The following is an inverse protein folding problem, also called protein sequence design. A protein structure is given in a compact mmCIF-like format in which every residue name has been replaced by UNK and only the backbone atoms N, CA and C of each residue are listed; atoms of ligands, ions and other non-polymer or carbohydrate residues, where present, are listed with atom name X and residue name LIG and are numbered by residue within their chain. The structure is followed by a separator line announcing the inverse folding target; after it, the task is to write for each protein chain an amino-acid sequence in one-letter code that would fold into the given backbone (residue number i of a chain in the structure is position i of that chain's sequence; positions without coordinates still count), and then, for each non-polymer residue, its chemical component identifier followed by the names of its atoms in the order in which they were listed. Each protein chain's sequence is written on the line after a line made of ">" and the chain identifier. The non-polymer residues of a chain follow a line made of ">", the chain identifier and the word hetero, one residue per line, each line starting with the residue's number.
data_IF_686873132444
#
_entry.id   IF_686873132444
#
_cell.length_a   1.000
_cell.length_b   1.000
_cell.length_c   1.000
_cell.angle_alpha   90.00
_cell.angle_beta   90.00
_cell.angle_gamma   90.00
#
_symmetry.space_group_name_H-M   'P 1'
#
loop_
_entity.id
_entity.type
_entity.pdbx_description
1 polymer ?
#
# COMPACT_ATOMS: atom_id res chain seq x y z
N UNK A 1 -64.02 -17.01 45.55
CA UNK A 1 -63.26 -16.22 45.47
C UNK A 1 -61.77 -17.08 46.32
N UNK A 2 -60.84 -17.16 45.88
CA UNK A 2 -59.96 -16.25 44.83
C UNK A 2 -58.37 -16.52 44.39
N UNK A 3 -57.72 -17.12 43.63
CA UNK A 3 -56.83 -17.53 43.44
C UNK A 3 -55.79 -16.37 43.13
N UNK A 4 -54.62 -16.17 43.76
CA UNK A 4 -53.91 -14.92 43.60
C UNK A 4 -52.50 -15.52 42.39
N UNK A 5 -52.95 -15.09 40.77
CA UNK A 5 -51.91 -15.45 40.14
C UNK A 5 -50.56 -13.88 39.70
N UNK A 6 -49.99 -14.23 39.84
CA UNK A 6 -48.52 -13.03 39.55
C UNK A 6 -48.42 -12.63 38.91
N UNK A 7 -48.16 -11.43 38.51
CA UNK A 7 -47.93 -11.04 37.11
C UNK A 7 -46.55 -11.53 36.26
N UNK A 8 -46.44 -12.12 35.58
CA UNK A 8 -45.40 -12.31 34.57
C UNK A 8 -44.99 -11.10 34.04
N UNK A 9 -43.77 -10.72 33.95
CA UNK A 9 -42.87 -9.42 32.98
C UNK A 9 -42.38 -10.29 32.02
N UNK A 10 -42.60 -9.77 30.43
CA UNK A 10 -42.07 -9.70 29.25
C UNK A 10 -40.66 -9.60 29.12
N UNK A 11 -39.92 -10.57 28.97
CA UNK A 11 -38.26 -10.29 28.32
C UNK A 11 -38.14 -9.65 27.38
N UNK A 12 -37.12 -8.77 27.03
CA UNK A 12 -37.21 -8.30 25.79
C UNK A 12 -36.55 -9.02 24.80
N UNK A 13 -36.59 -8.89 23.51
CA UNK A 13 -35.74 -9.58 22.57
C UNK A 13 -34.90 -8.97 22.11
N UNK A 14 -33.59 -9.38 21.94
CA UNK A 14 -32.46 -8.69 20.96
C UNK A 14 -32.40 -9.27 19.53
N UNK A 15 -32.95 -8.23 18.62
CA UNK A 15 -32.42 -8.54 17.32
C UNK A 15 -30.99 -9.07 17.02
N UNK A 16 -31.18 -10.28 16.13
CA UNK A 16 -30.26 -11.12 15.48
C UNK A 16 -29.48 -10.11 14.70
N UNK A 17 -28.28 -10.22 14.24
CA UNK A 17 -27.15 -9.66 13.48
C UNK A 17 -27.70 -10.40 12.04
N UNK A 18 -28.11 -9.10 11.23
CA UNK A 18 -28.38 -9.49 9.42
C UNK A 18 -27.06 -9.94 8.92
N UNK A 19 -27.21 -11.02 8.52
CA UNK A 19 -26.17 -11.81 7.40
C UNK A 19 -26.13 -10.59 6.33
N UNK A 20 -24.80 -9.78 6.04
CA UNK A 20 -24.94 -8.99 5.02
C UNK A 20 -24.59 -9.66 3.70
N UNK A 21 -25.22 -9.80 2.66
CA UNK A 21 -23.93 -10.79 1.58
C UNK A 21 -22.94 -9.84 1.19
N UNK A 22 -21.99 -10.01 0.86
CA UNK A 22 -21.15 -9.38 0.15
C UNK A 22 -21.84 -8.90 -1.38
N UNK A 23 -21.15 -7.49 -2.02
CA UNK A 23 -21.87 -7.17 -2.95
C UNK A 23 -20.90 -8.11 -4.06
N UNK A 24 -22.24 -8.50 -5.11
CA UNK A 24 -21.42 -9.19 -6.37
C UNK A 24 -20.57 -8.64 -7.02
N UNK A 25 -19.95 -9.65 -7.86
CA UNK A 25 -18.90 -8.41 -8.55
C UNK A 25 -19.27 -7.82 -10.01
N UNK A 26 -18.93 -6.34 -10.27
CA UNK A 26 -19.13 -5.74 -11.45
C UNK A 26 -18.26 -6.51 -12.40
N UNK A 27 -18.89 -7.43 -13.34
CA UNK A 27 -18.17 -7.67 -14.68
C UNK A 27 -17.74 -6.35 -15.69
N UNK A 28 -16.58 -5.81 -15.54
CA UNK A 28 -15.76 -4.69 -16.43
C UNK A 28 -16.01 -5.33 -18.25
N UNK A 29 -17.04 -5.23 -18.41
CA UNK A 29 -16.43 -5.88 -20.45
C UNK A 29 -15.54 -5.40 -20.60
N UNK A 30 -14.76 -6.12 -21.02
CA UNK A 30 -13.20 -6.22 -21.93
C UNK A 30 -13.81 -5.28 -23.24
N UNK A 31 -12.85 -4.48 -23.77
CA UNK A 31 -12.73 -3.93 -25.41
C UNK A 31 -11.56 -3.28 -25.25
N UNK A 32 -10.70 -3.72 -26.52
CA UNK A 32 -9.62 -2.96 -26.96
C UNK A 32 -8.22 -2.71 -26.27
N UNK A 33 -7.14 -3.87 -26.73
CA UNK A 33 -6.33 -4.13 -27.32
C UNK A 33 -5.45 -2.24 -27.55
N UNK A 34 -4.31 -3.14 -27.10
CA UNK A 34 -2.84 -2.39 -27.91
C UNK A 34 -1.19 -2.89 -27.44
N UNK A 35 -0.67 -3.67 -27.83
CA UNK A 35 0.18 -4.67 -27.64
C UNK A 35 1.60 -3.73 -27.57
N UNK A 36 2.32 -4.13 -26.89
CA UNK A 36 3.83 -3.48 -27.24
C UNK A 36 4.94 -5.33 -27.26
N UNK A 37 5.03 -5.74 -28.37
CA UNK A 37 5.91 -6.81 -29.18
C UNK A 37 7.70 -6.64 -28.95
N UNK A 38 8.07 -6.93 -27.97
CA UNK A 38 9.45 -7.49 -27.75
C UNK A 38 9.96 -8.35 -26.90
N UNK A 39 10.33 -9.45 -27.33
CA UNK A 39 11.55 -10.23 -27.98
C UNK A 39 12.48 -10.22 -27.51
N UNK A 40 12.65 -11.61 -26.62
CA UNK A 40 13.55 -12.57 -26.36
C UNK A 40 14.55 -12.97 -26.79
N UNK A 41 15.98 -12.91 -27.61
CA UNK A 41 17.32 -14.15 -27.71
C UNK A 41 18.38 -13.86 -27.02
N UNK A 42 18.24 -15.06 -26.66
CA UNK A 42 20.03 -14.91 -25.51
C UNK A 42 20.83 -15.48 -26.75
N UNK A 43 22.55 -15.30 -25.30
CA UNK A 43 23.39 -15.56 -25.64
C UNK A 43 24.71 -14.73 -25.77
N UNK A 44 25.99 -15.26 -25.42
CA UNK A 44 26.78 -15.06 -24.28
C UNK A 44 28.16 -14.20 -24.39
N UNK A 45 28.85 -13.73 -23.37
CA UNK A 45 30.62 -13.87 -23.50
C UNK A 45 30.90 -12.49 -22.43
N UNK A 46 31.89 -12.98 -21.78
CA UNK A 46 32.80 -11.51 -21.10
C UNK A 46 32.72 -11.43 -19.75
N UNK A 47 33.76 -12.31 -19.11
CA UNK A 47 35.01 -12.05 -17.94
C UNK A 47 34.16 -11.08 -17.14
N UNK A 48 34.81 -11.74 -15.72
CA UNK A 48 34.92 -11.32 -14.24
C UNK A 48 36.13 -10.31 -14.49
N UNK A 49 35.36 -9.36 -13.09
CA UNK A 49 36.29 -8.47 -12.52
C UNK A 49 35.76 -8.29 -11.22
N UNK A 50 36.27 -8.21 -9.68
CA UNK A 50 35.72 -7.70 -8.75
C UNK A 50 36.66 -6.14 -8.36
N UNK A 51 35.45 -5.16 -8.13
CA UNK A 51 36.80 -4.30 -7.56
C UNK A 51 35.48 -3.68 -6.14
N UNK A 52 36.12 -3.88 -5.08
CA UNK A 52 35.85 -3.06 -3.45
C UNK A 52 36.11 -1.34 -3.74
N UNK A 53 35.50 -0.79 -3.06
CA UNK A 53 35.57 1.13 -3.01
C UNK A 53 37.43 1.23 -1.92
N UNK A 54 38.07 1.95 -2.87
CA UNK A 54 39.09 2.69 -2.09
C UNK A 54 38.39 3.98 -1.50
N UNK A 55 38.83 4.78 -0.36
CA UNK A 55 38.61 5.57 0.42
C UNK A 55 39.78 6.12 0.96
N UNK A 56 40.62 7.08 1.34
CA UNK A 56 40.01 8.44 0.96
C UNK A 56 40.86 9.52 0.11
N UNK A 57 40.14 10.94 -0.25
CA UNK A 57 41.22 11.72 -0.58
C UNK A 57 40.35 13.16 -0.03
N UNK A 58 40.57 13.85 1.14
CA UNK A 58 40.60 14.43 1.74
C UNK A 58 40.85 16.19 0.54
N UNK A 59 40.09 16.79 -0.22
CA UNK A 59 40.26 17.79 -1.61
C UNK A 59 39.34 18.63 -1.26
N UNK A 60 39.17 19.75 -0.67
CA UNK A 60 38.39 20.85 -0.96
C UNK A 60 38.34 21.89 -1.82
N UNK A 61 37.07 21.91 -2.62
CA UNK A 61 36.72 22.16 -3.71
C UNK A 61 35.51 22.40 -4.44
N UNK A 62 34.44 23.37 -4.33
CA UNK A 62 32.64 23.28 -4.27
C UNK A 62 32.09 22.45 -5.61
N UNK A 63 31.50 21.44 -5.50
CA UNK A 63 31.01 21.20 -6.29
C UNK A 63 29.34 21.63 -6.62
N UNK A 64 29.38 22.10 -8.05
CA UNK A 64 28.03 22.77 -8.33
C UNK A 64 27.50 21.04 -8.09
N UNK A 65 26.13 20.85 -8.22
CA UNK A 65 25.41 19.94 -7.93
C UNK A 65 24.35 19.88 -9.31
N UNK A 66 24.58 19.34 -10.47
CA UNK A 66 23.72 19.06 -11.45
C UNK A 66 23.57 17.38 -11.78
N UNK A 67 22.30 17.01 -11.10
CA UNK A 67 22.03 16.31 -11.83
C UNK A 67 20.75 15.45 -10.33
N UNK A 68 21.54 16.01 -9.04
CA UNK A 68 20.28 15.70 -7.79
C UNK A 68 18.78 16.16 -7.55
N UNK A 69 19.12 17.48 -8.40
CA UNK A 69 18.06 18.10 -8.53
C UNK A 69 16.94 17.03 -8.58
N UNK A 70 16.26 16.89 -9.86
CA UNK A 70 15.78 16.11 -10.33
C UNK A 70 14.83 15.12 -9.84
N UNK A 71 15.62 13.93 -9.40
CA UNK A 71 15.08 12.91 -8.66
C UNK A 71 14.93 13.45 -7.15
N UNK A 72 14.87 14.78 -6.73
CA UNK A 72 14.66 15.59 -5.50
C UNK A 72 13.36 15.81 -5.70
N UNK A 73 13.53 16.92 -7.19
CA UNK A 73 12.25 17.25 -7.51
C UNK A 73 10.87 16.56 -8.04
N UNK A 74 11.07 15.35 -8.44
CA UNK A 74 10.17 14.03 -8.32
C UNK A 74 10.08 13.41 -7.61
N UNK A 75 10.53 13.56 -6.42
CA UNK A 75 10.20 13.01 -5.01
C UNK A 75 9.41 14.41 -4.42
N UNK A 76 9.53 15.15 -4.46
CA UNK A 76 8.80 16.12 -3.99
C UNK A 76 7.61 16.59 -4.58
N UNK A 77 7.49 15.93 -5.74
CA UNK A 77 5.84 16.34 -6.51
C UNK A 77 5.53 15.00 -5.96
N UNK A 78 5.86 13.71 -5.82
CA UNK A 78 4.92 12.49 -5.95
C UNK A 78 5.13 12.47 -3.72
N UNK A 79 5.60 13.16 -3.25
CA UNK A 79 5.24 13.19 -1.73
C UNK A 79 4.86 14.65 -1.08
N UNK A 80 4.71 15.41 -1.81
CA UNK A 80 3.84 16.80 -1.78
C UNK A 80 4.97 17.99 -0.82
N UNK A 81 6.24 17.76 -0.65
CA UNK A 81 7.46 18.18 0.02
C UNK A 81 7.66 19.21 -0.12
N UNK A 82 7.32 19.60 -1.20
CA UNK A 82 7.78 21.00 -2.09
C UNK A 82 6.73 22.21 -2.93
N UNK A 83 5.93 22.06 -2.56
CA UNK A 83 4.46 22.51 -2.20
C UNK A 83 3.99 23.03 -0.93
N UNK A 84 4.13 24.38 -0.21
CA UNK A 84 3.60 24.32 0.67
C UNK A 84 1.96 24.00 0.78
N UNK A 85 2.01 23.45 1.07
CA UNK A 85 0.34 22.72 1.21
C UNK A 85 -0.33 23.76 0.95
N UNK A 86 -1.59 23.21 -0.60
CA UNK A 86 -2.11 24.23 -1.01
C UNK A 86 -3.11 24.86 0.01
N UNK A 87 -2.93 25.93 0.72
CA UNK A 87 -4.14 25.99 1.65
C UNK A 87 -4.95 26.52 0.88
N UNK A 88 -5.95 25.29 1.27
CA UNK A 88 -7.10 25.12 0.26
C UNK A 88 -7.52 26.38 -0.22
N UNK A 89 -8.25 26.09 -1.21
CA UNK A 89 -8.54 27.74 -2.11
C UNK A 89 -9.69 28.30 -1.72
N UNK A 90 -10.27 27.10 -0.75
CA UNK A 90 -11.85 27.66 -0.13
C UNK A 90 -11.42 28.44 0.99
N UNK A 91 -11.88 29.60 1.84
CA UNK A 91 -12.50 29.95 3.23
C UNK A 91 -12.25 28.71 3.99
N UNK A 92 -11.12 28.18 4.78
CA UNK A 92 -11.57 27.20 5.60
C UNK A 92 -12.67 27.55 6.29
N UNK A 93 -13.09 28.62 6.74
CA UNK A 93 -13.70 28.48 8.10
C UNK A 93 -14.87 29.52 7.12
N UNK A 94 -15.53 29.08 5.96
CA UNK A 94 -16.68 29.41 5.63
C UNK A 94 -18.00 28.89 5.75
N UNK A 95 -19.12 28.83 6.67
CA UNK A 95 -19.92 28.34 7.52
C UNK A 95 -20.82 27.98 6.29
N UNK A 96 -20.84 28.83 5.43
CA UNK A 96 -21.93 28.49 4.49
C UNK A 96 -21.04 27.03 3.10
N UNK A 97 -20.03 27.00 3.21
CA UNK A 97 -19.12 25.72 2.46
C UNK A 97 -18.92 24.79 2.83
N UNK A 98 -20.39 23.75 1.77
CA UNK A 98 -20.05 22.77 2.52
C UNK A 98 -19.19 21.47 2.33
N UNK A 99 -18.00 21.99 2.15
CA UNK A 99 -16.57 21.18 1.95
C UNK A 99 -16.19 21.97 2.70
N UNK A 100 -16.04 22.84 3.47
CA UNK A 100 -15.18 23.92 4.53
C UNK A 100 -15.53 22.35 5.79
N UNK A 101 -14.42 23.06 6.81
CA UNK A 101 -13.87 22.31 7.94
C UNK A 101 -15.34 23.02 9.05
N UNK A 102 -15.61 24.42 9.00
CA UNK A 102 -16.69 25.12 9.50
C UNK A 102 -18.26 25.27 8.89
N UNK A 103 -18.80 23.95 8.33
CA UNK A 103 -19.47 24.24 7.32
C UNK A 103 -21.03 24.41 8.78
N UNK A 104 -21.62 25.29 8.52
CA UNK A 104 -23.38 25.21 9.69
C UNK A 104 -24.45 24.89 8.92
N UNK A 105 -24.65 23.17 8.45
CA UNK A 105 -25.34 22.75 8.17
C UNK A 105 -26.87 23.44 8.29
N UNK A 106 -27.31 24.00 9.34
CA UNK A 106 -28.94 24.52 9.53
C UNK A 106 -28.32 25.88 9.02
N UNK A 107 -28.01 26.50 9.58
CA UNK A 107 -27.74 28.31 8.67
C UNK A 107 -27.72 27.99 7.19
N UNK A 108 -26.68 27.13 6.28
CA UNK A 108 -27.01 26.89 5.02
C UNK A 108 -28.27 26.11 4.67
N UNK A 109 -29.13 25.32 5.43
CA UNK A 109 -30.42 25.19 5.31
C UNK A 109 -31.50 26.19 5.36
N UNK A 110 -31.04 27.04 6.74
CA UNK A 110 -32.10 28.28 6.84
C UNK A 110 -32.04 29.19 5.64
N UNK A 111 -30.93 29.67 4.99
CA UNK A 111 -30.69 30.48 3.42
C UNK A 111 -31.44 29.85 2.65
N UNK A 112 -31.31 28.33 2.14
CA UNK A 112 -31.17 27.67 1.07
C UNK A 112 -33.17 27.80 1.06
N UNK A 113 -33.71 27.47 2.26
CA UNK A 113 -35.18 27.07 1.98
C UNK A 113 -35.97 28.74 1.88
N UNK A 114 -35.08 29.62 2.33
CA UNK A 114 -35.60 31.17 2.55
C UNK A 114 -35.60 31.97 0.98
N UNK A 115 -34.27 31.41 0.28
CA UNK A 115 -33.96 32.41 -0.92
C UNK A 115 -34.50 31.16 -2.08
N UNK A 116 -34.46 30.02 -2.47
CA UNK A 116 -34.38 29.48 -3.51
C UNK A 116 -35.89 28.70 -3.49
N UNK A 117 -36.07 28.60 -4.83
CA UNK A 117 -37.49 28.52 -5.10
C UNK A 117 -37.75 27.07 -5.17
N UNK A 118 -38.69 26.23 -4.87
CA UNK A 118 -39.18 24.85 -4.93
C UNK A 118 -38.45 23.60 -5.82
N UNK A 119 -38.61 24.45 -7.22
CA UNK A 119 -37.87 23.25 -8.45
C UNK A 119 -36.12 23.42 -7.77
N UNK A 120 -35.75 24.83 -7.49
CA UNK A 120 -34.32 24.61 -7.38
C UNK A 120 -34.07 23.79 -6.03
N UNK A 121 -34.72 23.62 -4.93
CA UNK A 121 -34.09 22.74 -3.82
C UNK A 121 -34.43 21.18 -3.95
N UNK A 122 -35.44 21.03 -4.82
CA UNK A 122 -36.15 19.51 -5.05
C UNK A 122 -34.73 19.01 -6.35
N UNK A 123 -33.92 20.10 -7.10
CA UNK A 123 -32.61 19.72 -7.91
C UNK A 123 -31.10 19.95 -7.18
N UNK A 124 -31.75 20.36 -6.13
CA UNK A 124 -30.50 20.32 -5.17
C UNK A 124 -30.11 19.41 -4.18
N UNK A 125 -31.29 18.39 -3.95
CA UNK A 125 -32.07 17.44 -3.30
C UNK A 125 -31.12 16.27 -3.49
N UNK A 126 -31.68 15.90 -4.90
CA UNK A 126 -31.54 15.20 -6.17
C UNK A 126 -29.65 14.35 -5.95
N UNK A 127 -29.38 15.97 -6.26
CA UNK A 127 -28.07 16.11 -6.21
C UNK A 127 -26.76 15.71 -5.07
N UNK A 128 -27.39 16.01 -4.04
CA UNK A 128 -26.91 15.88 -2.92
C UNK A 128 -27.07 14.13 -2.69
N UNK A 129 -28.36 13.56 -2.66
CA UNK A 129 -28.19 12.14 -2.89
C UNK A 129 -27.40 11.80 -4.06
N UNK A 130 -27.34 11.87 -4.91
CA UNK A 130 -26.61 11.33 -6.30
C UNK A 130 -25.16 11.66 -5.15
N UNK A 131 -24.58 12.64 -5.01
CA UNK A 131 -23.18 13.00 -4.48
C UNK A 131 -23.17 12.08 -3.00
N UNK A 132 -23.80 11.72 -2.53
CA UNK A 132 -23.71 10.98 -1.29
C UNK A 132 -23.60 9.37 -1.98
N UNK A 133 -23.88 9.30 -3.04
CA UNK A 133 -23.94 7.73 -3.19
C UNK A 133 -22.73 8.01 -4.14
N UNK A 134 -22.41 8.88 -4.78
CA UNK A 134 -20.57 8.93 -5.38
C UNK A 134 -19.35 8.48 -4.31
N UNK A 135 -19.76 9.52 -3.26
CA UNK A 135 -19.03 10.15 -2.30
C UNK A 135 -18.69 8.36 -1.65
N UNK A 136 -19.54 7.18 -1.16
CA UNK A 136 -20.16 6.21 -0.80
C UNK A 136 -19.15 5.44 -1.30
N UNK A 137 -19.51 5.18 -2.72
CA UNK A 137 -18.57 4.18 -3.65
C UNK A 137 -17.29 4.48 -3.83
N UNK A 138 -16.88 6.04 -3.65
CA UNK A 138 -15.31 6.29 -3.45
C UNK A 138 -14.68 5.44 -2.29
N UNK A 139 -15.46 5.86 -1.48
CA UNK A 139 -15.01 4.98 0.00
C UNK A 139 -14.92 3.58 -0.06
N UNK A 140 -15.75 3.16 -0.48
CA UNK A 140 -15.38 1.75 -0.51
C UNK A 140 -14.80 1.09 -1.38
N UNK A 141 -14.30 2.08 -2.66
CA UNK A 141 -12.95 1.52 -3.42
C UNK A 141 -11.71 1.95 -2.95
N UNK A 142 -11.80 2.65 -2.23
CA UNK A 142 -10.76 3.15 -1.54
C UNK A 142 -10.30 2.23 -0.52
N UNK A 143 -11.58 2.08 0.77
CA UNK A 143 -11.16 0.82 1.61
C UNK A 143 -10.78 -0.72 1.02
N UNK A 144 -11.46 -1.32 -0.22
CA UNK A 144 -11.11 -1.81 -1.17
C UNK A 144 -9.92 -2.51 -1.67
N UNK A 145 -9.42 -1.28 -2.21
CA UNK A 145 -7.62 -0.82 -2.78
C UNK A 145 -6.72 -1.16 -1.54
N UNK A 146 -6.98 -0.45 -0.36
CA UNK A 146 -5.81 -0.57 0.68
C UNK A 146 -5.79 -1.64 1.39
N UNK A 147 -7.11 -2.43 1.34
CA UNK A 147 -6.91 -3.82 1.88
C UNK A 147 -6.56 -4.99 1.09
N UNK A 148 -6.44 -4.58 -0.54
CA UNK A 148 -6.15 -5.84 -1.19
C UNK A 148 -4.80 -5.36 -1.40
N UNK A 149 -4.26 -4.27 -1.25
CA UNK A 149 -2.61 -3.79 -1.31
C UNK A 149 -1.97 -4.32 0.20
N UNK A 150 -2.41 -4.00 1.21
CA UNK A 150 -2.08 -4.42 2.50
C UNK A 150 -2.12 -6.04 2.28
N UNK A 151 -2.77 -6.98 1.63
CA UNK A 151 -3.04 -8.31 1.70
C UNK A 151 -2.14 -8.67 0.38
N UNK A 152 -1.84 -8.11 -0.56
CA UNK A 152 -0.76 -8.58 -1.34
C UNK A 152 0.99 -8.18 -0.59
N UNK A 153 0.93 -7.08 -0.22
CA UNK A 153 2.63 -7.15 0.55
C UNK A 153 2.20 -7.89 1.87
N UNK A 154 1.52 -7.77 2.36
CA UNK A 154 1.63 -9.49 3.66
C UNK A 154 2.09 -10.89 3.15
N UNK A 155 1.52 -11.08 1.83
CA UNK A 155 1.68 -11.93 1.09
C UNK A 155 3.18 -12.05 0.32
N UNK A 156 3.97 -11.03 -0.22
CA UNK A 156 5.01 -10.97 -0.34
C UNK A 156 6.24 -10.93 0.70
N UNK A 157 5.92 -10.31 2.03
CA UNK A 157 6.49 -10.30 3.54
C UNK A 157 7.06 -12.05 3.62
N UNK A 158 5.56 -12.67 3.40
CA UNK A 158 5.91 -14.00 3.91
C UNK A 158 6.27 -15.22 2.59
N UNK A 159 6.61 -14.66 1.82
CA UNK A 159 7.74 -15.05 0.24
C UNK A 159 8.57 -14.83 0.40
N UNK A 160 8.81 -13.95 1.11
CA UNK A 160 10.27 -13.10 1.39
C UNK A 160 10.81 -14.25 2.75
N UNK A 161 9.77 -14.07 3.66
CA UNK A 161 10.65 -14.99 5.00
C UNK A 161 10.79 -16.22 4.42
N UNK A 162 9.52 -17.13 3.41
CA UNK A 162 10.07 -18.31 3.28
C UNK A 162 11.58 -18.46 2.39
N UNK A 163 11.93 -17.46 1.54
CA UNK A 163 13.26 -17.61 0.83
C UNK A 163 14.21 -17.15 1.87
N UNK A 164 14.09 -16.34 2.48
CA UNK A 164 15.67 -16.31 3.60
C UNK A 164 15.38 -17.37 4.53
N UNK A 165 14.61 -18.06 4.85
CA UNK A 165 14.51 -19.32 5.73
C UNK A 165 15.37 -20.89 5.10
N UNK A 166 14.95 -20.33 3.54
CA UNK A 166 15.35 -21.52 2.34
C UNK A 166 16.75 -21.55 2.65
N UNK A 167 17.65 -20.22 2.41
CA UNK A 167 18.73 -19.51 1.75
C UNK A 167 19.46 -19.88 3.17
N UNK A 168 19.26 -19.97 4.39
CA UNK A 168 19.96 -20.03 5.96
C UNK A 168 20.33 -21.72 5.73
N UNK A 169 19.05 -22.37 5.57
CA UNK A 169 19.29 -23.80 5.17
C UNK A 169 20.44 -24.42 3.82
N UNK A 170 20.53 -23.64 2.92
CA UNK A 170 21.69 -23.78 1.71
C UNK A 170 22.80 -23.37 2.35
N UNK A 171 23.21 -22.37 3.33
CA UNK A 171 24.50 -21.48 3.75
C UNK A 171 25.17 -22.87 4.77
N UNK A 172 24.21 -23.15 5.40
CA UNK A 172 24.67 -24.40 6.66
C UNK A 172 25.02 -25.53 5.33
N UNK A 173 24.35 -26.06 4.36
CA UNK A 173 24.89 -27.15 3.78
C UNK A 173 26.58 -26.63 2.99
N UNK A 174 26.50 -25.40 2.61
CA UNK A 174 27.73 -24.99 1.77
C UNK A 174 28.63 -24.98 3.32
N UNK A 175 28.46 -24.81 4.17
CA UNK A 175 29.18 -24.35 5.28
C UNK A 175 30.07 -26.20 5.86
N UNK A 176 29.30 -26.96 5.62
CA UNK A 176 29.51 -28.19 5.53
C UNK A 176 30.20 -28.93 5.01
N UNK A 177 30.01 -28.62 3.17
CA UNK A 177 30.67 -28.93 2.59
C UNK A 177 32.26 -28.54 2.44
N UNK A 178 32.57 -27.40 2.89
CA UNK A 178 33.59 -26.14 3.01
C UNK A 178 34.23 -27.14 4.01
N UNK A 179 33.82 -27.57 5.48
CA UNK A 179 34.26 -28.27 6.46
C UNK A 179 34.89 -29.50 5.85
N UNK A 180 34.20 -30.60 5.42
CA UNK A 180 34.61 -31.45 4.73
C UNK A 180 35.54 -31.73 4.06
N UNK A 181 35.75 -30.75 2.84
CA UNK A 181 36.82 -29.95 1.70
C UNK A 181 38.27 -29.88 2.65
N UNK A 182 37.94 -28.74 3.63
CA UNK A 182 39.34 -28.63 4.64
C UNK A 182 39.60 -30.15 5.29
N UNK A 183 38.76 -30.65 6.10
CA UNK A 183 39.11 -31.88 6.43
C UNK A 183 39.72 -33.08 5.59
N UNK A 184 39.57 -33.09 4.27
CA UNK A 184 39.85 -33.83 3.57
C UNK A 184 41.85 -33.21 2.57
N UNK A 185 41.38 -32.20 2.42
CA UNK A 185 42.74 -31.31 2.07
C UNK A 185 43.58 -31.20 3.56
N UNK A 186 43.25 -31.50 4.39
CA UNK A 186 44.35 -31.79 5.49
C UNK A 186 45.09 -32.90 5.71
N UNK A 187 43.77 -34.14 5.43
CA UNK A 187 44.51 -35.53 5.21
C UNK A 187 45.17 -35.84 4.29
N UNK A 188 45.27 -35.18 2.77
CA UNK A 188 46.38 -35.11 1.68
C UNK A 188 46.95 -34.87 1.66
N UNK A 189 47.01 -33.86 2.87
CA UNK A 189 48.88 -32.68 3.17
C UNK A 189 49.56 -33.85 3.68
N UNK A 190 48.67 -34.41 4.53
CA UNK A 190 49.66 -36.14 5.71
C UNK A 190 50.11 -36.92 5.16
N UNK A 191 50.25 -36.90 3.68
CA UNK A 191 51.03 -38.13 3.03
C UNK A 191 52.38 -38.25 3.91
N UNK A 192 52.98 -39.39 4.09
CA UNK A 192 54.02 -38.69 5.02
C UNK A 192 54.96 -39.41 3.53
N UNK A 193 56.06 -38.76 3.50
CA UNK A 193 57.40 -39.11 2.63
C UNK A 193 57.99 -40.58 3.08
N UNK A 194 57.30 -41.35 2.99
CA UNK A 194 58.12 -43.02 3.41
C UNK A 194 58.91 -43.56 2.04
N UNK A 195 60.21 -42.57 1.68
CA UNK A 195 61.28 -42.62 0.95
C UNK A 195 62.17 -43.79 1.97
N UNK A 196 62.08 -44.96 1.76
CA UNK A 196 62.97 -45.62 1.85
C UNK A 196 64.70 -45.72 1.08
N UNK A 197 65.43 -45.70 1.57
CA UNK A 197 66.21 -46.61 1.38
C UNK A 197 67.45 -46.17 2.58
#
# INVERSE_FOLDING_TARGET
>A
MSMSDGPSTPVPRTPKPRKTNPPSPIHLASSNAISPTRGLSPNPTGSITPNLPNSPNLGTSPITPTGRGKARDLLRKHYGLGIGVPAPTGNLADPMDIDSSAFDAKAYYDQLITVSSLPTLLKRDNELVSEIRQLESDRQALVYNHHHELIAASDTIKAMKTRAESLDADLEKLKAAFSEISRLSSEVTYEPNTGKK
#
